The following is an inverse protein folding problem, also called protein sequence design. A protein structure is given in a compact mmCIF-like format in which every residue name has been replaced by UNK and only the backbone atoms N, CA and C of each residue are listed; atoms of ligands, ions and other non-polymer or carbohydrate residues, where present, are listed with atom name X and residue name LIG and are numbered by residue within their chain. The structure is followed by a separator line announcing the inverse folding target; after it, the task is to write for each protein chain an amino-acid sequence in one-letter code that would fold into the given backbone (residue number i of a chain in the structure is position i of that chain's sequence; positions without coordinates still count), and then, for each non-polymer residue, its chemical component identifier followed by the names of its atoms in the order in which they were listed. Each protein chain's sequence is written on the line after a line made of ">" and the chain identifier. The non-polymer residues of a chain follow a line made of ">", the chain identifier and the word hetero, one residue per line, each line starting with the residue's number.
data_IF_174568170724
#
_entry.id   IF_174568170724
#
_cell.length_a   1.000
_cell.length_b   1.000
_cell.length_c   1.000
_cell.angle_alpha   90.00
_cell.angle_beta   90.00
_cell.angle_gamma   90.00
#
_symmetry.space_group_name_H-M   'P 1'
#
loop_
_entity.id
_entity.type
_entity.pdbx_description
1 polymer ?
#
# COMPACT_ATOMS: atom_id res chain seq x y z
N UNK A 1 -7.90 -33.47 -49.99
CA UNK A 1 -8.40 -31.91 -49.84
C UNK A 1 -7.75 -31.10 -48.40
N UNK A 2 -7.09 -30.60 -48.92
CA UNK A 2 -6.40 -29.28 -48.04
C UNK A 2 -6.47 -29.12 -46.94
N UNK A 3 -5.05 -29.31 -46.20
CA UNK A 3 -4.92 -29.12 -45.20
C UNK A 3 -4.94 -26.98 -44.87
N UNK A 4 -5.06 -26.49 -43.80
CA UNK A 4 -5.28 -25.06 -43.62
C UNK A 4 -4.49 -25.04 -41.94
N UNK A 5 -3.13 -25.11 -41.81
CA UNK A 5 -2.51 -24.57 -40.51
C UNK A 5 -2.52 -23.19 -40.39
N UNK A 6 -2.22 -22.51 -38.95
CA UNK A 6 -1.65 -21.47 -38.43
C UNK A 6 -0.61 -21.95 -37.08
N UNK A 7 0.71 -21.90 -37.50
CA UNK A 7 1.66 -22.40 -36.05
C UNK A 7 1.81 -21.58 -35.29
N UNK A 8 1.83 -21.94 -34.42
CA UNK A 8 2.70 -20.91 -33.01
C UNK A 8 3.63 -20.66 -32.93
N UNK A 9 4.69 -19.90 -33.22
CA UNK A 9 6.16 -20.25 -32.60
C UNK A 9 6.79 -19.47 -31.71
N UNK A 10 6.99 -20.14 -30.04
CA UNK A 10 7.60 -19.51 -29.72
C UNK A 10 9.27 -18.95 -30.14
N UNK A 11 9.53 -18.31 -29.01
CA UNK A 11 11.02 -17.47 -29.59
C UNK A 11 11.48 -17.85 -27.81
N UNK A 12 12.81 -18.28 -27.87
CA UNK A 12 13.62 -18.82 -26.59
C UNK A 12 14.18 -17.42 -26.16
N UNK A 13 14.54 -16.98 -25.20
CA UNK A 13 15.67 -16.17 -24.77
C UNK A 13 16.63 -16.89 -24.13
N UNK A 14 17.50 -16.40 -25.15
CA UNK A 14 19.14 -16.97 -24.94
C UNK A 14 20.43 -15.84 -24.36
N UNK A 15 20.64 -15.93 -23.11
CA UNK A 15 22.02 -14.94 -22.74
C UNK A 15 22.97 -15.24 -23.52
N UNK A 16 23.75 -13.64 -23.22
CA UNK A 16 25.01 -13.94 -23.13
C UNK A 16 25.45 -12.35 -22.88
N UNK A 17 26.60 -11.99 -22.01
CA UNK A 17 27.80 -10.83 -22.07
C UNK A 17 28.42 -10.63 -22.74
N UNK A 18 29.21 -9.56 -22.83
CA UNK A 18 30.58 -9.05 -22.28
C UNK A 18 31.11 -8.41 -21.27
N UNK A 19 32.20 -8.29 -20.94
CA UNK A 19 33.25 -7.47 -20.87
C UNK A 19 33.35 -6.35 -21.11
N UNK A 20 33.80 -5.16 -20.49
CA UNK A 20 35.52 -4.70 -20.17
C UNK A 20 35.93 -3.97 -19.26
N UNK A 21 36.48 -3.27 -18.55
CA UNK A 21 37.70 -2.29 -18.08
C UNK A 21 37.60 -1.33 -16.76
N UNK A 22 38.51 -1.78 -15.72
CA UNK A 22 38.63 -1.05 -14.70
C UNK A 22 39.52 0.36 -14.79
N UNK A 23 39.12 1.34 -14.42
CA UNK A 23 40.20 2.44 -14.44
C UNK A 23 40.13 3.56 -13.17
N UNK A 24 40.57 3.43 -12.41
CA UNK A 24 40.87 4.09 -11.03
C UNK A 24 41.93 4.92 -11.06
N UNK A 25 41.44 6.52 -10.72
CA UNK A 25 42.82 7.42 -10.44
C UNK A 25 41.58 8.66 -9.34
N UNK A 26 42.34 8.83 -8.36
CA UNK A 26 41.99 9.71 -6.96
C UNK A 26 42.36 11.23 -7.34
N UNK A 27 42.15 12.07 -6.59
CA UNK A 27 41.82 13.09 -5.92
C UNK A 27 41.46 14.12 -5.80
N UNK A 28 40.87 14.21 -4.16
CA UNK A 28 40.68 15.36 -3.27
C UNK A 28 40.52 16.68 -4.44
N UNK A 29 39.71 17.18 -2.98
CA UNK A 29 39.66 18.81 -2.34
C UNK A 29 37.81 19.65 -2.52
N UNK A 30 37.45 19.31 -1.50
CA UNK A 30 36.51 20.76 -0.99
C UNK A 30 36.41 22.30 -1.35
N UNK A 31 35.59 23.13 -0.44
CA UNK A 31 34.31 23.40 -0.14
C UNK A 31 33.94 24.87 -0.78
N UNK A 32 32.70 24.90 -0.62
CA UNK A 32 32.37 26.11 -1.27
C UNK A 32 30.58 26.41 -1.05
N UNK A 33 30.00 27.42 -0.01
CA UNK A 33 29.21 27.74 0.83
C UNK A 33 27.76 28.63 -0.34
N UNK A 34 26.87 28.39 -0.54
CA UNK A 34 25.70 29.16 -1.09
C UNK A 34 25.74 30.28 -1.41
N UNK A 35 24.51 31.74 -2.40
CA UNK A 35 23.59 30.60 -2.54
C UNK A 35 22.88 31.54 -4.07
N UNK A 36 22.35 30.83 -5.04
CA UNK A 36 22.48 31.64 -6.23
C UNK A 36 20.66 31.20 -6.42
N UNK A 37 19.86 31.96 -6.02
CA UNK A 37 18.29 32.69 -6.30
C UNK A 37 18.79 32.96 -7.60
N UNK A 38 18.43 32.29 -8.89
CA UNK A 38 18.37 32.46 -10.36
C UNK A 38 17.05 32.09 -10.55
N UNK A 39 16.02 33.20 -10.78
CA UNK A 39 15.06 33.01 -11.95
C UNK A 39 15.57 32.78 -13.00
N UNK A 40 15.58 31.98 -14.03
CA UNK A 40 16.04 32.25 -15.18
C UNK A 40 14.48 31.60 -16.23
N UNK A 41 13.97 32.48 -16.68
CA UNK A 41 13.06 32.17 -17.52
C UNK A 41 13.72 32.30 -19.23
N UNK A 42 14.11 31.19 -18.76
CA UNK A 42 14.94 30.52 -20.00
C UNK A 42 14.06 29.85 -21.24
N UNK A 43 13.41 30.40 -22.11
CA UNK A 43 12.88 30.47 -23.12
C UNK A 43 13.86 29.47 -24.10
N UNK A 44 14.01 28.68 -23.67
CA UNK A 44 15.16 27.91 -25.08
C UNK A 44 14.07 26.53 -24.78
N UNK A 45 14.22 25.46 -25.73
CA UNK A 45 13.71 24.33 -26.02
C UNK A 45 14.30 23.22 -24.75
N UNK A 46 15.26 22.92 -23.81
CA UNK A 46 15.44 21.52 -23.40
C UNK A 46 14.27 21.36 -22.10
N UNK A 47 13.52 20.22 -22.56
CA UNK A 47 12.53 19.89 -22.21
C UNK A 47 12.72 19.34 -20.63
N UNK A 48 13.90 19.79 -20.02
CA UNK A 48 14.47 18.77 -18.95
C UNK A 48 15.00 19.79 -18.39
N UNK A 49 14.17 20.23 -16.96
CA UNK A 49 14.66 20.82 -15.85
C UNK A 49 15.25 19.93 -15.25
N UNK A 50 16.21 20.75 -14.19
CA UNK A 50 17.11 20.70 -13.26
C UNK A 50 16.96 19.68 -12.25
N UNK A 51 16.67 18.46 -12.01
CA UNK A 51 15.93 17.74 -11.16
C UNK A 51 16.92 17.95 -9.64
N UNK A 52 16.52 18.75 -8.52
CA UNK A 52 16.94 18.90 -7.34
C UNK A 52 16.79 18.29 -6.59
N UNK A 53 18.55 17.52 -5.70
CA UNK A 53 18.67 16.73 -4.36
C UNK A 53 18.29 17.49 -3.48
N UNK A 54 17.17 16.99 -2.37
CA UNK A 54 16.92 17.34 -1.17
C UNK A 54 17.99 17.05 -0.37
N UNK A 55 18.48 17.74 0.57
CA UNK A 55 19.79 16.70 1.50
C UNK A 55 19.21 16.66 2.71
N UNK A 56 18.71 17.68 3.56
CA UNK A 56 18.12 17.74 4.53
C UNK A 56 16.22 17.56 4.85
N UNK A 57 15.80 16.97 5.86
CA UNK A 57 14.41 16.96 5.80
C UNK A 57 13.64 18.27 6.02
N UNK A 58 14.39 19.22 6.59
CA UNK A 58 13.81 20.63 7.32
C UNK A 58 13.56 21.37 5.72
N UNK A 59 14.27 21.37 4.74
CA UNK A 59 14.50 21.95 3.75
C UNK A 59 13.35 21.55 2.54
N UNK A 60 12.77 20.28 2.86
CA UNK A 60 11.82 19.59 1.89
C UNK A 60 10.51 20.25 2.06
N UNK A 61 10.17 21.53 2.60
CA UNK A 61 9.30 22.07 3.22
C UNK A 61 8.98 23.17 1.95
N UNK A 62 10.37 24.30 1.89
CA UNK A 62 10.51 24.90 0.87
C UNK A 62 11.25 24.43 -0.05
N UNK A 63 11.20 23.30 -0.51
CA UNK A 63 11.20 22.60 -1.77
C UNK A 63 9.93 22.46 -2.91
N UNK A 64 8.72 22.29 -1.54
CA UNK A 64 7.52 21.81 -1.72
C UNK A 64 6.88 23.10 -2.77
N UNK A 65 7.17 24.63 -2.32
CA UNK A 65 6.54 25.91 -2.41
C UNK A 65 7.04 26.31 -3.56
N UNK A 66 8.54 25.75 -3.80
CA UNK A 66 9.16 25.91 -5.10
C UNK A 66 9.48 25.33 -6.63
N UNK A 67 8.87 23.89 -6.29
CA UNK A 67 9.53 22.44 -7.33
C UNK A 67 8.91 21.59 -7.20
N UNK A 68 7.76 21.46 -8.25
CA UNK A 68 6.87 20.11 -8.01
C UNK A 68 7.53 18.41 -8.23
N UNK A 69 9.04 18.48 -8.82
CA UNK A 69 9.90 16.74 -8.78
C UNK A 69 11.49 17.34 -8.28
N UNK A 70 11.31 16.91 -6.69
CA UNK A 70 12.56 17.22 -6.66
C UNK A 70 12.96 15.60 -5.77
N UNK A 71 14.22 15.25 -5.73
CA UNK A 71 14.68 14.12 -5.16
C UNK A 71 15.09 14.11 -3.71
N UNK A 72 14.42 13.31 -3.00
CA UNK A 72 15.17 12.96 -1.58
C UNK A 72 16.07 12.44 -1.50
N UNK A 73 17.11 12.94 -1.15
CA UNK A 73 18.80 11.73 -0.68
C UNK A 73 18.61 11.18 0.45
N UNK A 74 17.77 11.73 1.00
CA UNK A 74 17.79 10.71 2.33
C UNK A 74 16.43 9.29 2.25
N UNK A 75 16.00 8.81 3.15
CA UNK A 75 14.29 7.95 3.21
C UNK A 75 13.38 9.21 3.92
N UNK A 76 12.30 9.23 3.63
CA UNK A 76 11.56 9.84 3.99
C UNK A 76 10.60 9.12 4.86
N UNK A 77 10.94 8.26 4.89
CA UNK A 77 10.64 6.77 6.10
C UNK A 77 11.37 6.27 6.83
N UNK A 78 12.84 6.86 7.15
CA UNK A 78 13.56 6.34 7.44
C UNK A 78 13.01 6.25 9.46
N UNK A 79 12.88 4.97 9.54
CA UNK A 79 12.49 5.06 10.95
C UNK A 79 13.48 5.72 11.99
N UNK A 80 13.11 6.77 12.83
CA UNK A 80 13.60 6.79 14.05
C UNK A 80 13.83 6.10 14.49
N UNK A 81 15.23 5.12 14.69
CA UNK A 81 15.90 3.73 15.51
C UNK A 81 14.65 3.81 16.32
N UNK A 82 13.38 2.72 16.33
CA UNK A 82 12.49 1.97 17.32
C UNK A 82 13.63 0.98 17.40
N UNK A 83 14.44 0.31 18.77
CA UNK A 83 14.74 -0.87 18.68
C UNK A 83 13.88 -1.88 18.53
N UNK A 84 13.82 -2.17 17.54
CA UNK A 84 12.57 -3.57 17.57
C UNK A 84 13.18 -4.61 17.59
N UNK A 85 13.31 -5.13 19.00
CA UNK A 85 14.16 -6.60 18.73
C UNK A 85 13.49 -7.95 18.93
N UNK A 86 13.03 -8.19 18.02
CA UNK A 86 12.18 -9.65 17.93
C UNK A 86 14.13 -10.91 18.82
N UNK A 87 13.52 -11.13 19.99
CA UNK A 87 14.04 -12.44 20.49
C UNK A 87 13.83 -13.32 19.42
N UNK A 88 14.30 -14.17 18.68
CA UNK A 88 14.76 -15.59 18.16
C UNK A 88 14.82 -16.35 19.47
N UNK A 89 13.71 -16.94 19.90
CA UNK A 89 13.91 -17.57 21.26
C UNK A 89 13.48 -19.33 20.33
N UNK A 90 14.79 -19.17 19.87
CA UNK A 90 15.32 -20.84 19.00
C UNK A 90 15.39 -21.69 19.93
N UNK A 91 14.18 -22.42 19.74
CA UNK A 91 13.28 -23.29 20.92
C UNK A 91 12.20 -24.58 20.64
N UNK A 92 12.95 -25.33 19.87
CA UNK A 92 12.89 -26.91 20.10
C UNK A 92 11.03 -26.68 19.26
N UNK A 93 10.28 -27.33 18.58
CA UNK A 93 9.73 -28.23 18.12
C UNK A 93 8.01 -28.05 18.28
N UNK A 94 7.52 -26.90 18.80
CA UNK A 94 6.08 -26.53 19.49
C UNK A 94 5.32 -25.88 18.01
N UNK A 95 4.53 -26.86 17.20
CA UNK A 95 3.83 -26.38 16.33
C UNK A 95 2.57 -25.68 16.54
N UNK A 96 3.17 -23.89 17.00
CA UNK A 96 2.46 -23.04 17.32
C UNK A 96 2.95 -21.65 17.03
N UNK A 97 3.53 -21.22 17.55
CA UNK A 97 4.31 -19.94 16.97
C UNK A 97 4.20 -19.36 15.69
N UNK A 98 3.65 -18.12 15.36
CA UNK A 98 3.54 -17.59 14.34
C UNK A 98 4.71 -16.81 13.39
N UNK A 99 5.28 -17.81 12.54
CA UNK A 99 6.64 -17.39 11.67
C UNK A 99 6.62 -15.83 11.13
N UNK A 100 5.68 -15.46 11.28
CA UNK A 100 5.91 -13.71 11.12
C UNK A 100 4.94 -13.21 12.28
N UNK A 101 5.68 -11.89 12.71
CA UNK A 101 5.08 -11.21 13.53
C UNK A 101 5.32 -9.39 13.39
N UNK A 102 4.16 -9.06 13.41
CA UNK A 102 4.12 -7.54 13.22
C UNK A 102 4.75 -6.83 14.06
N UNK A 103 5.72 -5.91 13.81
CA UNK A 103 6.79 -5.31 14.30
C UNK A 103 6.35 -3.89 15.06
N UNK A 104 5.88 -3.22 13.69
CA UNK A 104 5.02 -1.79 13.97
C UNK A 104 4.22 -1.19 12.88
N UNK A 105 3.34 -0.50 13.19
CA UNK A 105 2.15 -0.46 12.40
C UNK A 105 2.42 1.63 12.59
N UNK A 106 2.28 2.17 11.31
CA UNK A 106 1.86 3.40 10.93
C UNK A 106 1.13 3.82 10.22
N UNK A 107 0.37 4.69 10.13
CA UNK A 107 -1.03 5.53 9.71
C UNK A 107 -2.51 4.84 9.99
N UNK A 108 -2.86 5.08 8.93
CA UNK A 108 -4.74 4.56 9.32
C UNK A 108 -4.84 3.29 8.56
N UNK A 109 -5.49 2.14 9.60
CA UNK A 109 -5.94 0.85 9.01
C UNK A 109 -6.93 0.72 8.82
N UNK A 110 -8.02 0.45 6.92
CA UNK A 110 -8.76 0.48 6.66
C UNK A 110 -9.68 -0.12 7.49
N UNK A 111 -9.34 -2.06 8.00
CA UNK A 111 -10.38 -2.50 8.80
C UNK A 111 -10.51 -1.93 10.19
N UNK A 112 -9.98 -0.80 10.59
CA UNK A 112 -9.79 -0.57 11.96
C UNK A 112 -10.33 0.90 12.17
N UNK A 113 -9.88 1.60 11.42
CA UNK A 113 -10.18 3.17 11.23
C UNK A 113 -10.98 3.93 10.40
N UNK A 114 -11.54 3.25 9.34
CA UNK A 114 -12.60 3.40 8.58
C UNK A 114 -13.90 2.67 8.64
N UNK A 115 -14.66 3.47 8.01
CA UNK A 115 -15.98 1.93 7.29
C UNK A 115 -15.59 0.97 6.65
N UNK A 116 -15.74 0.15 8.05
CA UNK A 116 -15.73 -1.52 6.78
C UNK A 116 -16.92 -2.17 7.47
N UNK A 117 -16.93 -3.26 6.68
CA UNK A 117 -17.88 -4.54 6.82
C UNK A 117 -17.44 -5.70 8.05
N UNK A 118 -17.94 -5.79 9.06
CA UNK A 118 -18.31 -6.32 9.91
C UNK A 118 -17.29 -7.89 9.45
N UNK A 119 -17.07 -8.86 8.90
CA UNK A 119 -16.09 -10.05 8.91
C UNK A 119 -14.97 -9.47 8.03
N UNK A 120 -14.65 -8.27 7.81
CA UNK A 120 -13.44 -7.09 7.78
C UNK A 120 -12.82 -6.98 9.72
N UNK A 121 -13.79 -6.84 10.70
CA UNK A 121 -13.17 -5.87 11.37
C UNK A 121 -12.15 -6.51 12.12
N UNK A 122 -11.09 -5.40 12.72
CA UNK A 122 -9.85 -6.26 13.39
C UNK A 122 -9.75 -5.84 14.84
N UNK A 123 -10.57 -5.00 15.39
CA UNK A 123 -11.05 -4.85 16.63
C UNK A 123 -12.11 -6.18 16.92
N UNK A 124 -12.73 -6.50 16.27
CA UNK A 124 -13.24 -7.73 16.37
C UNK A 124 -13.46 -8.80 15.22
N UNK A 125 -12.41 -9.65 14.91
CA UNK A 125 -11.68 -10.92 14.41
C UNK A 125 -13.53 -11.49 13.98
N UNK A 126 -13.64 -11.57 12.80
CA UNK A 126 -14.47 -12.61 12.71
C UNK A 126 -14.66 -14.00 13.26
N UNK A 127 -13.60 -14.25 13.03
CA UNK A 127 -13.65 -16.31 13.57
C UNK A 127 -12.91 -16.37 15.18
N UNK A 128 -12.96 -15.36 15.73
CA UNK A 128 -12.46 -15.46 17.37
C UNK A 128 -13.73 -14.25 17.99
N UNK A 129 -14.09 -13.55 17.47
CA UNK A 129 -15.03 -12.95 18.78
C UNK A 129 -16.69 -13.31 17.95
N UNK A 130 -17.97 -13.42 18.84
CA UNK A 130 -19.41 -13.40 18.36
C UNK A 130 -19.45 -12.19 17.34
N UNK A 131 -20.06 -13.25 16.03
CA UNK A 131 -20.84 -12.41 15.20
C UNK A 131 -21.26 -11.18 15.40
N UNK A 132 -21.64 -11.36 16.30
CA UNK A 132 -22.81 -9.98 16.53
C UNK A 132 -21.88 -8.83 17.90
N UNK A 133 -21.02 -8.99 17.69
CA UNK A 133 -20.02 -7.81 18.10
C UNK A 133 -19.75 -7.03 17.06
N UNK A 134 -19.58 -5.75 17.62
CA UNK A 134 -19.51 -5.03 16.27
C UNK A 134 -18.78 -3.22 16.54
N UNK A 135 -17.65 -2.53 16.27
CA UNK A 135 -17.27 -1.49 16.14
C UNK A 135 -17.62 -0.42 15.69
N UNK A 136 -17.67 1.27 16.39
CA UNK A 136 -18.26 2.12 15.72
C UNK A 136 -18.28 2.32 14.51
N UNK A 137 -16.98 1.99 13.85
CA UNK A 137 -16.88 1.63 11.88
C UNK A 137 -17.74 0.80 11.60
N UNK A 138 -18.60 -0.76 11.96
CA UNK A 138 -18.76 -1.66 11.50
C UNK A 138 -19.81 -0.77 10.34
N UNK A 139 -20.15 -1.67 9.29
CA UNK A 139 -21.52 -1.56 8.55
C UNK A 139 -22.12 -2.62 8.32
N UNK A 140 -23.18 -2.97 8.06
CA UNK A 140 -23.99 -4.37 7.58
C UNK A 140 -24.06 -4.61 6.28
N UNK A 141 -23.14 -5.47 5.78
CA UNK A 141 -22.65 -6.01 4.40
C UNK A 141 -23.94 -5.89 3.39
N UNK A 142 -25.40 -6.41 4.11
CA UNK A 142 -26.43 -6.24 3.25
C UNK A 142 -26.95 -5.09 3.14
N UNK A 143 -26.86 -4.39 4.47
CA UNK A 143 -27.65 -2.99 4.30
C UNK A 143 -27.33 -2.07 4.42
N UNK A 144 -26.11 -1.95 4.00
CA UNK A 144 -25.01 -0.74 3.46
C UNK A 144 -24.99 0.12 4.47
N UNK A 145 -25.46 0.00 5.94
CA UNK A 145 -25.95 0.64 7.01
C UNK A 145 -24.85 0.77 8.22
N UNK A 146 -25.10 1.33 9.27
CA UNK A 146 -24.19 1.23 10.51
C UNK A 146 -24.15 0.42 10.80
N UNK A 147 -23.24 -0.54 11.43
CA UNK A 147 -24.00 -1.52 12.67
C UNK A 147 -24.60 -1.48 14.12
N UNK A 148 -25.26 -1.17 14.43
CA UNK A 148 -26.16 -2.79 13.77
C UNK A 148 -27.72 -2.46 13.58
N UNK A 149 -28.15 -3.20 12.43
CA UNK A 149 -29.24 -3.06 11.51
C UNK A 149 -30.29 -3.45 12.63
N UNK A 150 -31.29 -3.50 11.64
CA UNK A 150 -32.38 -4.87 12.19
C UNK A 150 -32.57 -5.82 12.29
N UNK A 151 -31.73 -6.14 11.56
CA UNK A 151 -31.92 -7.75 11.05
C UNK A 151 -30.19 -8.21 11.83
N UNK A 152 -29.56 -7.62 12.42
CA UNK A 152 -28.47 -8.38 12.72
C UNK A 152 -28.16 -8.95 13.55
N UNK A 153 -29.05 -9.15 14.55
CA UNK A 153 -28.55 -10.64 15.56
C UNK A 153 -29.07 -12.02 14.93
N UNK A 154 -30.15 -11.65 13.62
CA UNK A 154 -30.44 -12.91 13.41
C UNK A 154 -29.93 -13.41 12.36
N UNK A 155 -29.54 -12.75 11.41
CA UNK A 155 -28.76 -13.32 10.33
C UNK A 155 -27.33 -12.16 9.59
N UNK A 156 -27.66 -10.99 9.73
CA UNK A 156 -26.90 -10.33 8.59
C UNK A 156 -25.34 -9.79 9.73
N UNK A 157 -25.19 -9.86 10.87
CA UNK A 157 -24.40 -10.00 11.46
C UNK A 157 -23.08 -11.36 11.54
N UNK A 158 -22.99 -12.47 10.12
CA UNK A 158 -22.84 -13.38 9.93
C UNK A 158 -22.49 -13.08 8.57
N UNK A 159 -23.00 -11.73 7.96
CA UNK A 159 -22.85 -11.54 6.18
C UNK A 159 -21.24 -11.22 5.94
N UNK A 160 -20.55 -12.18 5.35
CA UNK A 160 -19.40 -12.30 4.71
C UNK A 160 -19.59 -12.02 2.89
N UNK A 161 -18.72 -11.10 2.57
CA UNK A 161 -18.19 -11.05 1.09
C UNK A 161 -17.79 -12.21 0.39
N UNK A 162 -17.26 -13.25 0.80
CA UNK A 162 -16.85 -14.02 0.34
C UNK A 162 -17.87 -15.57 -0.15
N UNK A 163 -19.10 -15.29 0.97
CA UNK A 163 -20.01 -16.24 0.52
C UNK A 163 -20.68 -15.72 -0.02
N UNK A 164 -21.52 -16.43 -1.32
CA UNK A 164 -22.29 -16.23 -2.57
C UNK A 164 -23.25 -15.41 -1.85
N UNK A 165 -23.96 -16.42 -1.10
CA UNK A 165 -25.86 -16.07 -0.81
C UNK A 165 -25.78 -14.43 -0.35
N UNK A 166 -24.63 -14.00 0.44
CA UNK A 166 -24.85 -12.77 1.09
C UNK A 166 -24.69 -11.58 -0.32
N UNK A 167 -23.61 -11.82 -1.33
CA UNK A 167 -23.67 -10.80 -2.39
C UNK A 167 -25.40 -10.94 -3.23
N UNK A 168 -25.95 -11.84 -3.32
CA UNK A 168 -27.25 -11.87 -3.72
C UNK A 168 -28.44 -11.19 -2.87
N UNK A 169 -28.24 -11.34 -1.82
CA UNK A 169 -28.99 -10.53 -0.44
C UNK A 169 -28.67 -9.45 -1.10
N UNK A 170 -27.05 -8.81 -0.63
CA UNK A 170 -27.13 -7.35 -0.74
C UNK A 170 -27.88 -6.37 -1.87
N UNK A 171 -27.65 -7.22 -3.14
CA UNK A 171 -27.48 -7.08 -4.87
C UNK A 171 -29.55 -6.25 -4.81
N UNK A 172 -30.19 -7.73 -3.94
CA UNK A 172 -31.48 -7.77 -4.25
C UNK A 172 -32.01 -6.24 -3.26
N UNK A 173 -31.32 -5.88 -2.18
CA UNK A 173 -31.54 -5.15 -1.05
C UNK A 173 -31.18 -3.74 -1.92
N UNK A 174 -30.58 -3.40 -2.61
CA UNK A 174 -30.00 -2.29 -3.12
C UNK A 174 -31.45 -1.87 -4.72
N UNK A 175 -31.59 -3.23 -4.93
CA UNK A 175 -32.91 -2.83 -6.32
C UNK A 175 -33.91 -2.25 -5.25
N UNK A 176 -34.51 -3.06 -3.91
CA UNK A 176 -35.59 -2.51 -3.30
C UNK A 176 -35.40 -1.33 -3.13
N UNK A 177 -34.56 -1.28 -2.55
CA UNK A 177 -34.15 0.60 -2.20
C UNK A 177 -34.18 1.62 -3.33
N UNK A 178 -33.98 1.36 -4.58
CA UNK A 178 -33.91 2.00 -5.86
C UNK A 178 -35.39 2.16 -6.33
N UNK A 179 -36.43 1.15 -6.60
CA UNK A 179 -37.68 1.07 -6.69
C UNK A 179 -38.43 1.93 -5.40
N UNK A 180 -38.05 2.27 -4.24
CA UNK A 180 -38.78 2.94 -3.43
C UNK A 180 -38.78 4.67 -3.02
N UNK A 181 -37.83 4.79 -4.40
CA UNK A 181 -37.53 6.50 -4.64
C UNK A 181 -38.56 6.70 -5.84
#
# INVERSE_FOLDING_TARGET
>A
MSEIGIGVKAINLSSTTPSREKKVVTTEKTPQNAPSSSSVEDEDGSPIRHIVCVKNKVDVKHFEDFEDCFILDFDPFEPVQFKLSVSDNGGDGHAGSPDIAVVAEKGQVACRDYPHSRHLCLKFPFETTPHESYCELCYCYVCDSAAPCMLWKLSHCHAAAHIGDWKCKRMLMKQQAAVKK
#
